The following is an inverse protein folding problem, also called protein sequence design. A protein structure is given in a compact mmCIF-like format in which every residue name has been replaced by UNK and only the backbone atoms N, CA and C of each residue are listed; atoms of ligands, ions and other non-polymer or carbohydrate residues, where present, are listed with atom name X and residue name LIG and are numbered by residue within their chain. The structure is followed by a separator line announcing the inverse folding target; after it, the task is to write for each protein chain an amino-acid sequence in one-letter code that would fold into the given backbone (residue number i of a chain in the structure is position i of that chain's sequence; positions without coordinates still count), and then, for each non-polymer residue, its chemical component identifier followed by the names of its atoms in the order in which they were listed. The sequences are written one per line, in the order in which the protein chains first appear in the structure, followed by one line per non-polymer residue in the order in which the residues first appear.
data_IF_778388421395
#
_entry.id   IF_778388421395
#
_cell.length_a   1.000
_cell.length_b   1.000
_cell.length_c   1.000
_cell.angle_alpha   90.00
_cell.angle_beta   90.00
_cell.angle_gamma   90.00
#
_symmetry.space_group_name_H-M   'P 1'
#
loop_
_entity.id
_entity.type
_entity.pdbx_description
1 polymer ?
#
# COMPACT_ATOMS: atom_id res chain seq x y z
N UNK A 1 14.10 0.74 -5.28
CA UNK A 1 13.85 0.86 -6.30
C UNK A 1 15.05 0.83 -6.74
N UNK A 2 16.39 0.48 -6.86
CA UNK A 2 17.73 -0.04 -7.02
C UNK A 2 17.97 -1.53 -7.40
N UNK A 3 17.68 -2.39 -6.34
CA UNK A 3 17.25 -3.65 -6.61
C UNK A 3 16.07 -4.12 -7.84
N UNK A 4 15.34 -3.57 -7.81
CA UNK A 4 14.08 -3.87 -9.01
C UNK A 4 14.27 -3.41 -10.64
N UNK A 5 15.26 -2.27 -9.98
CA UNK A 5 16.23 -1.17 -11.63
C UNK A 5 17.24 -2.16 -12.22
N UNK A 6 17.78 -3.21 -11.39
CA UNK A 6 19.31 -3.46 -11.51
C UNK A 6 19.04 -4.98 -12.12
N UNK A 7 17.32 -5.20 -11.37
CA UNK A 7 17.19 -6.42 -12.46
C UNK A 7 15.92 -6.20 -14.12
N UNK A 8 16.25 -5.14 -14.22
CA UNK A 8 15.91 -4.93 -15.79
C UNK A 8 14.43 -4.08 -15.10
N UNK A 9 13.93 -4.13 -13.99
CA UNK A 9 12.37 -3.81 -14.05
C UNK A 9 12.09 -2.35 -13.88
N UNK A 10 11.40 -1.46 -13.66
CA UNK A 10 10.54 -0.77 -13.46
C UNK A 10 10.17 -0.10 -12.46
N UNK A 11 10.16 0.95 -12.01
CA UNK A 11 9.53 0.88 -10.07
C UNK A 11 9.36 2.35 -9.66
N UNK A 12 8.46 3.34 -9.27
CA UNK A 12 8.16 4.36 -8.58
C UNK A 12 7.14 4.24 -7.18
N UNK A 13 7.45 5.29 -6.54
CA UNK A 13 6.97 4.90 -5.17
C UNK A 13 5.96 6.47 -5.04
N UNK A 14 4.55 6.41 -4.86
CA UNK A 14 3.68 7.09 -4.45
C UNK A 14 3.34 7.10 -2.96
N UNK A 15 3.84 8.02 -2.78
CA UNK A 15 3.12 8.38 -0.80
C UNK A 15 1.42 8.30 -1.19
N UNK A 16 0.70 7.09 -0.08
CA UNK A 16 -0.64 7.50 -0.33
C UNK A 16 -0.56 6.52 1.44
N UNK A 17 -1.74 7.40 1.98
CA UNK A 17 -2.41 6.63 2.90
C UNK A 17 -3.51 5.80 2.63
N UNK A 18 -3.86 4.51 2.70
CA UNK A 18 -4.79 4.05 1.47
C UNK A 18 -6.06 3.45 2.56
N UNK A 19 -6.60 4.55 3.74
CA UNK A 19 -7.59 5.00 4.47
C UNK A 19 -8.26 6.03 3.55
N UNK A 20 -7.35 6.71 3.43
CA UNK A 20 -8.00 8.04 2.31
C UNK A 20 -7.88 7.65 0.62
N UNK A 21 -9.40 7.78 0.43
CA UNK A 21 -10.03 7.49 -0.81
C UNK A 21 -9.54 8.61 -2.11
N UNK A 22 -8.91 9.76 -1.67
CA UNK A 22 -8.38 10.65 -2.35
C UNK A 22 -7.01 10.17 -2.82
N UNK A 23 -6.77 9.92 -1.86
CA UNK A 23 -4.95 9.51 -1.76
C UNK A 23 -5.02 8.14 -2.71
N UNK A 24 -5.81 7.14 -2.58
CA UNK A 24 -6.21 5.95 -3.26
C UNK A 24 -6.62 5.99 -5.08
N UNK A 25 -7.11 7.21 -4.71
CA UNK A 25 -7.65 7.49 -6.32
C UNK A 25 -6.64 8.31 -7.10
N UNK A 26 -5.21 8.87 -6.47
CA UNK A 26 -3.85 9.58 -6.91
C UNK A 26 -3.14 8.62 -7.44
N UNK A 27 -2.90 7.93 -6.37
CA UNK A 27 -1.64 6.56 -6.35
C UNK A 27 -2.73 5.34 -7.92
N UNK A 28 -3.69 5.58 -7.96
CA UNK A 28 -4.08 4.65 -9.07
C UNK A 28 -3.57 5.22 -10.43
N UNK A 29 -4.29 6.17 -10.83
CA UNK A 29 -4.16 7.57 -11.83
C UNK A 29 -2.72 7.39 -12.12
N UNK A 30 -1.60 7.69 -11.03
CA UNK A 30 -0.50 7.77 -10.99
C UNK A 30 0.38 6.13 -12.18
N UNK A 31 -0.07 5.10 -11.32
CA UNK A 31 0.07 3.78 -11.94
C UNK A 31 -0.24 3.43 -13.46
N UNK A 32 -1.41 4.07 -13.61
CA UNK A 32 -2.33 3.88 -14.94
C UNK A 32 -1.25 5.24 -15.88
N UNK A 33 -0.75 6.05 -15.51
CA UNK A 33 0.38 7.24 -16.57
C UNK A 33 1.26 6.46 -16.30
N UNK A 34 2.01 5.91 -15.80
CA UNK A 34 3.41 5.43 -15.43
C UNK A 34 3.36 4.14 -16.27
N UNK A 35 2.48 3.07 -16.21
CA UNK A 35 3.02 1.52 -16.46
C UNK A 35 1.15 0.85 -17.40
N UNK A 36 -0.15 1.87 -17.12
CA UNK A 36 -0.60 1.53 -17.90
C UNK A 36 -1.52 0.51 -16.65
N UNK A 37 -2.04 -0.45 -17.28
CA UNK A 37 -2.95 -2.00 -16.68
C UNK A 37 -2.36 -2.11 -15.88
N UNK A 38 -2.69 -1.92 -14.77
CA UNK A 38 -2.85 -3.37 -13.30
C UNK A 38 -3.27 -4.47 -13.60
N UNK A 39 -2.02 -5.02 -13.62
CA UNK A 39 -2.48 -6.85 -13.15
C UNK A 39 -2.55 -7.53 -12.26
N UNK A 40 -1.74 -6.64 -11.30
CA UNK A 40 -1.54 -7.52 -9.95
C UNK A 40 -1.87 -6.52 -8.86
N UNK A 41 -2.48 -6.79 -7.71
CA UNK A 41 -2.13 -5.63 -6.20
C UNK A 41 -1.77 -6.55 -5.23
N UNK A 42 -0.96 -6.03 -4.61
CA UNK A 42 -0.93 -6.59 -3.29
C UNK A 42 -1.02 -5.58 -2.00
N UNK A 43 -2.42 -5.82 -1.03
CA UNK A 43 -2.82 -4.67 -0.38
C UNK A 43 -1.85 -5.40 1.13
N UNK A 44 -0.40 -5.12 1.14
CA UNK A 44 0.31 -5.25 2.33
C UNK A 44 0.43 -4.38 3.47
N UNK A 45 -0.13 -3.13 2.99
CA UNK A 45 -1.08 -2.11 3.85
C UNK A 45 -1.46 -2.30 5.32
N UNK A 46 -0.65 -2.07 6.40
CA UNK A 46 -1.90 -2.63 7.47
C UNK A 46 -0.96 -2.16 8.70
N UNK A 47 -1.26 -1.82 9.59
CA UNK A 47 -1.20 -1.19 11.06
C UNK A 47 -1.59 -2.45 11.93
N UNK A 48 -0.72 -2.86 13.16
CA UNK A 48 -0.74 -3.76 14.32
C UNK A 48 -0.98 -3.33 15.13
N UNK A 49 -2.13 -3.69 15.81
CA UNK A 49 -2.63 -3.05 17.41
C UNK A 49 -1.30 -4.48 17.86
N UNK A 50 -1.39 -4.39 19.52
CA UNK A 50 -1.19 -5.17 20.61
C UNK A 50 -0.97 -6.91 20.39
N UNK A 51 -0.82 -7.26 20.62
CA UNK A 51 -0.47 -9.02 21.00
C UNK A 51 -1.81 -9.27 21.71
N UNK A 52 -2.77 -9.62 21.86
CA UNK A 52 -3.48 -9.91 23.24
C UNK A 52 -4.20 -11.12 23.08
N UNK A 53 -4.98 -11.59 23.64
CA UNK A 53 -6.32 -12.66 23.56
C UNK A 53 -7.12 -11.61 23.04
N UNK A 54 -8.27 -12.36 22.79
CA UNK A 54 -9.34 -12.15 21.77
C UNK A 54 -10.17 -11.51 22.39
N UNK A 55 -10.13 -11.70 24.03
CA UNK A 55 -11.16 -11.32 25.21
C UNK A 55 -10.58 -9.85 25.86
N UNK A 56 -8.94 -9.55 25.52
CA UNK A 56 -8.66 -8.81 26.43
C UNK A 56 -8.14 -7.92 25.14
N UNK A 57 -8.56 -7.53 23.75
CA UNK A 57 -8.58 -6.75 23.22
C UNK A 57 -9.34 -5.34 23.21
N UNK A 58 -8.67 -3.86 23.45
CA UNK A 58 -9.22 -3.18 23.63
C UNK A 58 -9.90 -2.35 22.37
N UNK A 59 -10.81 -2.03 22.42
CA UNK A 59 -11.12 -0.86 20.72
C UNK A 59 -10.45 0.57 20.39
N UNK A 60 -9.90 0.74 21.83
CA UNK A 60 -8.71 2.18 21.77
C UNK A 60 -7.62 1.81 21.22
N UNK A 61 -7.29 1.02 20.24
CA UNK A 61 -6.14 0.56 19.92
C UNK A 61 -5.63 0.30 18.50
N UNK A 62 -6.82 0.62 17.90
CA UNK A 62 -7.48 0.82 16.03
C UNK A 62 -7.29 2.40 15.37
#
# INVERSE_FOLDING_TARGET
MKDIEAAGGEAIAVAADVADREAVKRLFSTVDERFGRLTALVNNAGIHGPRSRVDELSLDVF
#
